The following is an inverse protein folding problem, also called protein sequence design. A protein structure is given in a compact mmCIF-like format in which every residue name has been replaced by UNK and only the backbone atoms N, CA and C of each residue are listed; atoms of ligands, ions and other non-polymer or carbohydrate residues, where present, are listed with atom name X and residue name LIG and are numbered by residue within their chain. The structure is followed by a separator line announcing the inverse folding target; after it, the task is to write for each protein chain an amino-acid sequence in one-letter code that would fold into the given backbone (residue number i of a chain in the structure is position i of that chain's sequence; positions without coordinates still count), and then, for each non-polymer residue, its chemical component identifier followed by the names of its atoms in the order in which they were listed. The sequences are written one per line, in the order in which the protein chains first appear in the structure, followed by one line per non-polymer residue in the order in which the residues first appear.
data_IF_219001146859
#
_entry.id   IF_219001146859
#
_cell.length_a   1.000
_cell.length_b   1.000
_cell.length_c   1.000
_cell.angle_alpha   90.00
_cell.angle_beta   90.00
_cell.angle_gamma   90.00
#
_symmetry.space_group_name_H-M   'P 1'
#
loop_
_entity.id
_entity.type
_entity.pdbx_description
1 polymer ?
#
# COMPACT_ATOMS: atom_id res chain seq x y z
N UNK A 1 -25.70 10.57 15.97
CA UNK A 1 -25.30 11.40 14.70
C UNK A 1 -24.19 10.51 13.95
N UNK A 2 -23.70 10.51 12.89
CA UNK A 2 -23.90 9.26 11.80
C UNK A 2 -22.31 8.83 12.19
N UNK A 3 -21.98 7.16 12.68
CA UNK A 3 -21.85 6.78 12.23
C UNK A 3 -21.04 6.43 10.72
N UNK A 4 -20.50 6.52 9.91
CA UNK A 4 -19.80 6.27 8.90
C UNK A 4 -18.90 5.39 8.78
N UNK A 5 -19.23 4.02 8.81
CA UNK A 5 -18.44 2.92 8.87
C UNK A 5 -18.53 2.16 7.32
N UNK A 6 -17.64 2.97 6.06
CA UNK A 6 -17.15 2.47 5.01
C UNK A 6 -16.70 1.42 4.89
N UNK A 7 -16.75 0.15 5.07
CA UNK A 7 -15.90 -0.93 4.86
C UNK A 7 -16.02 -0.76 3.57
N UNK A 8 -14.96 -0.09 3.09
CA UNK A 8 -13.89 0.32 1.55
C UNK A 8 -12.98 -0.85 1.96
N UNK A 9 -13.27 -2.45 1.06
CA UNK A 9 -12.38 -3.90 0.72
C UNK A 9 -10.81 -3.22 0.67
N UNK A 10 -9.84 -2.96 1.95
CA UNK A 10 -8.64 -2.19 1.86
C UNK A 10 -7.98 -3.89 1.77
N UNK A 11 -7.10 -3.65 0.74
CA UNK A 11 -5.48 -4.48 0.34
C UNK A 11 -4.71 -3.10 1.04
N UNK A 12 -4.28 -3.27 2.41
CA UNK A 12 -3.34 -2.52 3.13
C UNK A 12 -2.34 -3.29 2.69
N UNK A 13 -0.87 -2.23 3.13
CA UNK A 13 0.57 -2.59 2.78
C UNK A 13 1.34 -2.19 3.98
N UNK A 14 2.07 -2.86 4.68
CA UNK A 14 2.72 -2.41 5.69
C UNK A 14 4.23 -2.42 5.18
N UNK A 15 4.66 -0.85 5.43
CA UNK A 15 6.09 -0.97 5.26
C UNK A 15 6.45 -1.21 6.78
N UNK A 16 7.67 -1.57 6.73
CA UNK A 16 8.56 -1.69 8.10
C UNK A 16 9.94 -1.22 7.62
N UNK A 17 9.62 0.40 7.76
CA UNK A 17 10.98 1.53 7.00
C UNK A 17 10.82 2.36 7.76
N UNK A 18 11.85 2.27 9.41
CA UNK A 18 12.27 3.05 10.34
C UNK A 18 13.18 4.36 10.03
N UNK A 19 11.76 5.42 9.26
CA UNK A 19 11.94 7.08 9.24
C UNK A 19 12.72 7.17 8.12
N UNK A 20 13.09 6.88 6.86
CA UNK A 20 13.24 7.00 5.99
C UNK A 20 12.12 7.35 4.45
N UNK A 21 11.41 6.98 4.25
CA UNK A 21 9.82 6.79 4.05
C UNK A 21 8.55 7.19 4.56
N UNK A 22 7.56 8.23 4.67
CA UNK A 22 6.56 8.22 4.92
C UNK A 22 5.38 8.07 3.87
N UNK A 23 4.63 6.48 4.14
CA UNK A 23 3.33 7.15 3.35
C UNK A 23 2.37 7.78 3.80
N UNK A 24 2.31 8.24 2.35
CA UNK A 24 1.30 9.91 2.59
C UNK A 24 -0.22 9.21 2.04
N UNK A 25 0.09 8.45 0.99
CA UNK A 25 -1.51 8.59 0.01
C UNK A 25 -1.72 6.70 -0.20
N UNK A 26 -2.52 6.16 -0.22
CA UNK A 26 -3.14 4.22 -0.87
C UNK A 26 -4.22 5.00 -1.74
N UNK A 27 -4.17 4.56 -2.56
CA UNK A 27 -5.09 5.82 -4.14
C UNK A 27 -5.83 4.25 -4.43
N UNK A 28 -7.09 3.96 -5.07
CA UNK A 28 -7.68 3.13 -5.69
C UNK A 28 -8.29 3.65 -6.48
N UNK A 29 -7.97 4.27 -7.47
CA UNK A 29 -8.61 4.71 -8.90
C UNK A 29 -9.99 3.92 -9.62
N UNK A 30 -10.57 4.45 -9.88
CA UNK A 30 -11.65 3.53 -10.90
C UNK A 30 -10.66 2.37 -12.30
N UNK A 31 -11.12 1.26 -12.35
CA UNK A 31 -10.43 0.63 -13.67
C UNK A 31 -10.54 1.24 -14.81
N UNK A 32 -9.71 1.13 -15.70
CA UNK A 32 -9.84 1.59 -17.19
C UNK A 32 -11.03 1.16 -17.84
N UNK A 33 -11.53 -0.26 -17.34
CA UNK A 33 -12.37 -0.95 -18.28
C UNK A 33 -13.55 -0.44 -16.76
N UNK A 34 -14.85 -0.08 -17.28
CA UNK A 34 -16.10 -0.11 -15.97
C UNK A 34 -16.52 -1.35 -16.13
N UNK A 35 -15.93 -2.98 -16.21
CA UNK A 35 -17.05 -4.08 -16.00
C UNK A 35 -16.50 -4.95 -14.82
N UNK A 36 -17.60 -5.38 -13.64
CA UNK A 36 -17.73 -6.33 -12.57
C UNK A 36 -16.56 -7.30 -12.88
N UNK A 37 -15.28 -7.46 -11.54
CA UNK A 37 -14.38 -8.38 -11.80
C UNK A 37 -13.24 -8.34 -12.87
N UNK A 38 -13.18 -6.94 -13.18
CA UNK A 38 -11.94 -6.33 -13.86
C UNK A 38 -10.80 -5.96 -12.59
N UNK A 39 -9.78 -6.03 -13.17
CA UNK A 39 -8.59 -5.98 -12.13
C UNK A 39 -8.39 -4.39 -12.13
N UNK A 40 -8.16 -3.64 -10.84
CA UNK A 40 -7.44 -2.63 -10.41
C UNK A 40 -6.33 -2.35 -10.24
N UNK A 41 -6.09 -1.14 -9.69
CA UNK A 41 -4.82 -0.55 -9.80
C UNK A 41 -4.79 -0.31 -8.10
N UNK A 42 -3.16 -0.43 -7.69
CA UNK A 42 -3.61 0.15 -5.99
C UNK A 42 -2.09 1.43 -6.05
N UNK A 43 -2.42 2.50 -6.00
CA UNK A 43 -1.29 3.48 -5.88
C UNK A 43 -0.95 3.79 -4.02
N UNK A 44 0.80 3.29 -4.14
CA UNK A 44 1.01 3.76 -2.82
C UNK A 44 1.83 4.91 -2.62
N UNK A 45 1.65 6.01 -2.48
CA UNK A 45 2.48 7.41 -2.74
C UNK A 45 3.26 7.46 -1.25
N UNK A 46 4.60 7.80 -1.46
CA UNK A 46 5.75 7.46 -0.36
C UNK A 46 5.93 9.20 -0.32
N UNK A 47 6.84 9.70 0.47
CA UNK A 47 7.54 10.85 0.88
C UNK A 47 8.66 10.59 1.52
N UNK A 48 9.69 10.85 0.49
CA UNK A 48 11.15 10.39 1.25
C UNK A 48 11.77 11.29 2.46
N UNK A 49 12.02 10.70 3.48
CA UNK A 49 11.79 12.02 4.59
C UNK A 49 13.63 12.59 4.59
N UNK A 50 14.06 11.40 4.95
CA UNK A 50 15.68 10.88 4.85
C UNK A 50 16.20 10.52 4.15
N UNK A 51 17.77 10.96 3.66
CA UNK A 51 18.53 10.21 2.61
C UNK A 51 19.07 8.61 3.40
N UNK A 52 19.30 7.67 3.07
CA UNK A 52 19.38 6.11 2.85
C UNK A 52 18.51 5.22 2.46
N UNK A 53 18.97 4.11 2.78
CA UNK A 53 17.85 3.12 2.00
C UNK A 53 16.82 2.48 2.88
N UNK A 54 15.19 2.18 2.19
CA UNK A 54 14.72 1.61 2.71
C UNK A 54 14.42 0.52 2.20
N UNK A 55 13.50 -0.68 2.91
CA UNK A 55 12.72 -1.57 2.31
C UNK A 55 11.50 -1.49 2.65
N UNK A 56 10.64 -1.49 1.24
CA UNK A 56 9.27 -1.73 1.85
C UNK A 56 8.90 -3.39 1.50
N UNK A 57 8.51 -3.67 2.48
CA UNK A 57 7.57 -4.87 2.20
C UNK A 57 6.02 -5.20 1.84
N UNK A 58 5.77 -5.39 0.51
CA UNK A 58 4.27 -5.08 0.07
C UNK A 58 3.77 -6.51 0.05
N UNK A 59 2.23 -6.14 0.84
CA UNK A 59 1.69 -8.11 0.27
C UNK A 59 0.25 -8.00 0.15
N UNK A 60 -0.56 -8.78 -0.55
CA UNK A 60 -1.25 -9.09 -1.35
C UNK A 60 -2.20 -9.92 -0.56
N UNK A 61 -3.27 -9.58 0.31
CA UNK A 61 -3.46 -10.23 1.37
C UNK A 61 -5.12 -9.45 1.75
N UNK A 62 -6.02 -10.82 2.65
CA UNK A 62 -7.49 -9.99 2.87
C UNK A 62 -7.20 -10.17 4.02
N UNK A 63 -7.50 -8.57 4.44
CA UNK A 63 -7.32 -7.78 5.73
C UNK A 63 -8.05 -8.52 6.77
N UNK A 64 -9.14 -9.23 6.56
CA UNK A 64 -10.28 -9.64 7.14
C UNK A 64 -9.99 -10.81 7.90
N UNK A 65 -8.68 -11.79 7.08
CA UNK A 65 -8.02 -13.34 7.13
C UNK A 65 -6.50 -12.90 7.92
N UNK A 66 -6.33 -11.67 7.96
CA UNK A 66 -4.89 -11.51 8.58
C UNK A 66 -3.66 -12.27 7.88
N UNK A 67 -2.69 -12.46 8.59
CA UNK A 67 -1.44 -12.70 7.83
C UNK A 67 -1.69 -14.25 7.22
N UNK A 68 -2.23 -14.98 7.63
CA UNK A 68 -2.42 -16.32 6.75
C UNK A 68 -2.83 -16.17 5.27
N UNK A 69 -3.18 -15.20 5.17
CA UNK A 69 -4.17 -14.74 3.68
C UNK A 69 -3.37 -13.93 2.53
N UNK A 70 -1.83 -14.28 3.09
CA UNK A 70 -0.82 -13.89 2.32
C UNK A 70 -0.68 -14.41 0.44
N UNK A 71 -1.24 -13.89 -0.22
CA UNK A 71 -0.84 -14.63 -1.10
C UNK A 71 -0.05 -13.93 -2.50
N UNK A 72 0.86 -13.10 -2.40
CA UNK A 72 1.97 -12.38 -2.96
C UNK A 72 2.85 -11.34 -1.47
N UNK A 73 3.78 -11.64 -2.05
CA UNK A 73 4.67 -10.98 -1.35
C UNK A 73 5.72 -9.54 -2.22
N UNK A 74 5.47 -8.71 -2.59
CA UNK A 74 6.71 -7.78 -3.07
C UNK A 74 7.50 -6.95 -1.96
N UNK A 75 8.40 -7.30 -2.49
CA UNK A 75 9.91 -6.53 -1.68
C UNK A 75 10.70 -5.20 -2.63
N UNK A 76 10.30 -4.36 -2.31
CA UNK A 76 10.96 -3.23 -3.32
C UNK A 76 12.10 -2.38 -1.93
N UNK A 77 13.21 -2.19 -2.60
CA UNK A 77 14.24 -1.47 -2.23
C UNK A 77 14.21 0.07 -2.69
N UNK A 78 13.86 0.66 -1.61
CA UNK A 78 14.51 2.47 -2.10
C UNK A 78 15.60 2.67 -2.04
N UNK A 79 16.69 3.51 -2.38
CA UNK A 79 17.76 4.18 -2.51
C UNK A 79 17.72 5.76 -2.64
N UNK A 80 17.63 6.78 -1.35
CA UNK A 80 17.50 8.25 -1.07
C UNK A 80 18.71 8.28 -1.26
N UNK A 81 19.23 9.12 -1.91
CA UNK A 81 20.40 10.31 -1.84
C UNK A 81 20.12 11.18 -2.04
N UNK A 82 21.13 12.04 -0.81
CA UNK A 82 21.03 13.29 -0.65
C UNK A 82 21.78 14.37 -1.65
N UNK A 83 21.20 15.71 -2.08
CA UNK A 83 21.20 16.39 -3.35
C UNK A 83 22.57 16.99 -2.90
#
# INVERSE_FOLDING_TARGET
MSKNHRLRASRGYQSNTAGQLLLRASDYPPASVAAVGSSGLRILTFIAEQPGGALLHLKLWREWKGNSSAIEVFTVTVRITAR
#
